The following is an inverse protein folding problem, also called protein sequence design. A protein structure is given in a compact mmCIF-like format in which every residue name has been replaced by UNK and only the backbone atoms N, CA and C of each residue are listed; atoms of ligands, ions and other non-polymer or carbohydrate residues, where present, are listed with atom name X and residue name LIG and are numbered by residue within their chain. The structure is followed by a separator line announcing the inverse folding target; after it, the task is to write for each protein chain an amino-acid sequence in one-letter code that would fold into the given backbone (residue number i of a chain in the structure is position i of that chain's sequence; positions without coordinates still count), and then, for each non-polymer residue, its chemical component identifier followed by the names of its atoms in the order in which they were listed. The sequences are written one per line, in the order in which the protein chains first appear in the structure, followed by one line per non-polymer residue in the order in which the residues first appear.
data_IF_057926341870
#
_entry.id   IF_057926341870
#
_cell.length_a   1.000
_cell.length_b   1.000
_cell.length_c   1.000
_cell.angle_alpha   90.00
_cell.angle_beta   90.00
_cell.angle_gamma   90.00
#
_symmetry.space_group_name_H-M   'P 1'
#
loop_
_entity.id
_entity.type
_entity.pdbx_description
1 polymer ?
#
# COMPACT_ATOMS: atom_id res chain seq x y z
N UNK A 1 13.18 -3.11 -11.39
CA UNK A 1 13.20 -1.55 -11.67
C UNK A 1 11.13 -1.34 -11.51
N UNK A 2 10.84 -0.46 -11.17
CA UNK A 2 9.56 0.02 -10.68
C UNK A 2 8.80 0.32 -12.30
N UNK A 3 7.91 -0.48 -12.59
CA UNK A 3 7.28 -0.54 -14.00
C UNK A 3 5.82 0.50 -13.49
N UNK A 4 5.63 1.12 -14.57
CA UNK A 4 3.94 2.00 -14.87
C UNK A 4 3.22 1.09 -13.81
N UNK A 5 3.10 0.29 -13.99
CA UNK A 5 1.38 -0.27 -13.55
C UNK A 5 1.85 -0.20 -11.77
N UNK A 6 2.87 -0.73 -11.46
CA UNK A 6 3.35 -0.56 -9.79
C UNK A 6 3.37 0.79 -9.31
N UNK A 7 3.94 1.76 -9.99
CA UNK A 7 3.99 3.20 -9.89
C UNK A 7 2.31 3.60 -9.45
N UNK A 8 1.80 3.36 -10.37
CA UNK A 8 0.11 3.57 -10.48
C UNK A 8 -0.33 3.23 -8.76
N UNK A 9 -0.27 1.88 -8.34
CA UNK A 9 -0.75 1.10 -6.94
C UNK A 9 -0.21 2.00 -5.87
N UNK A 10 1.43 2.58 -5.98
CA UNK A 10 2.02 3.35 -4.90
C UNK A 10 0.95 4.50 -5.05
N UNK A 11 0.88 5.23 -6.30
CA UNK A 11 0.35 6.70 -6.07
C UNK A 11 -1.08 6.66 -5.39
N UNK A 12 -2.28 5.70 -6.33
CA UNK A 12 -3.48 5.65 -5.71
C UNK A 12 -3.50 5.21 -4.24
N UNK A 13 -2.71 3.77 -3.57
CA UNK A 13 -3.06 3.58 -2.46
C UNK A 13 -3.88 2.26 -2.44
N UNK A 14 -3.31 1.69 -1.50
CA UNK A 14 -4.38 0.37 -1.72
C UNK A 14 -4.81 0.67 -0.14
N UNK A 15 -6.58 0.16 0.60
CA UNK A 15 -7.39 0.15 1.14
C UNK A 15 -7.70 -1.00 1.23
N UNK A 16 -7.74 -1.93 2.81
CA UNK A 16 -7.97 -2.68 3.31
C UNK A 16 -9.80 -3.37 2.79
N UNK A 17 -10.09 -4.05 2.30
CA UNK A 17 -11.49 -4.46 2.00
C UNK A 17 -11.82 -4.26 3.21
N UNK A 18 -13.45 -3.68 3.28
CA UNK A 18 -14.53 -3.96 3.94
C UNK A 18 -15.76 -4.52 3.88
N UNK A 19 -16.28 -5.09 4.43
CA UNK A 19 -17.98 -5.35 4.39
C UNK A 19 -19.11 -4.79 4.12
N UNK A 20 -19.46 -4.60 3.10
CA UNK A 20 -20.36 -4.49 2.59
C UNK A 20 -22.09 -4.61 3.25
N UNK A 21 -22.45 -3.85 3.48
CA UNK A 21 -24.20 -4.01 4.06
C UNK A 21 -25.14 -4.15 2.91
N UNK A 22 -26.20 -4.59 3.07
CA UNK A 22 -27.64 -4.86 2.49
C UNK A 22 -27.47 -3.73 1.34
N UNK A 23 -27.09 -2.77 1.43
CA UNK A 23 -27.20 -1.70 0.60
C UNK A 23 -26.25 -0.96 -0.30
N UNK A 24 -24.85 -1.74 -0.42
CA UNK A 24 -23.77 -1.49 -0.65
C UNK A 24 -22.82 -0.86 -0.02
N UNK A 25 -23.10 -0.25 1.10
CA UNK A 25 -22.60 0.45 1.96
C UNK A 25 -21.48 0.09 2.81
N UNK A 26 -19.78 0.26 3.06
CA UNK A 26 -18.93 -0.02 3.88
C UNK A 26 -19.39 0.54 5.40
N UNK A 27 -19.02 -0.96 5.87
CA UNK A 27 -19.30 -0.94 7.18
C UNK A 27 -18.23 -0.70 8.23
N UNK A 28 -17.37 -0.57 7.80
CA UNK A 28 -15.92 0.27 8.29
C UNK A 28 -14.99 -1.32 9.37
N UNK A 29 -16.36 -2.95 9.18
CA UNK A 29 -15.85 -4.18 9.58
C UNK A 29 -14.73 -4.44 8.28
N UNK A 30 -13.47 -4.95 8.30
CA UNK A 30 -12.54 -5.34 7.51
C UNK A 30 -12.73 -7.03 7.14
N UNK A 31 -12.93 -6.54 5.84
CA UNK A 31 -13.92 -8.42 4.69
C UNK A 31 -12.43 -9.24 5.11
N UNK A 32 -12.96 -10.76 5.69
CA UNK A 32 -11.71 -11.73 5.55
C UNK A 32 -11.52 -12.28 4.44
N UNK A 33 -9.60 -12.46 4.38
CA UNK A 33 -9.08 -12.60 2.86
C UNK A 33 -10.06 -13.49 1.98
N UNK A 34 -10.32 -14.85 2.51
CA UNK A 34 -11.26 -15.71 1.98
C UNK A 34 -12.33 -15.60 1.19
N UNK A 35 -12.81 -14.04 1.50
CA UNK A 35 -13.83 -13.43 0.93
C UNK A 35 -13.77 -12.47 -0.04
N UNK A 36 -12.18 -12.20 -0.19
CA UNK A 36 -12.06 -11.35 -1.28
C UNK A 36 -12.61 -11.34 -2.59
N UNK A 37 -12.90 -10.34 -3.50
CA UNK A 37 -13.14 -11.21 -4.60
C UNK A 37 -11.88 -10.71 -5.88
N UNK A 38 -11.72 -11.32 -6.56
CA UNK A 38 -10.77 -11.62 -7.72
C UNK A 38 -10.13 -9.99 -7.97
N UNK A 39 -10.81 -8.76 -7.84
CA UNK A 39 -10.06 -7.40 -7.77
C UNK A 39 -9.84 -6.44 -6.62
N UNK A 40 -10.40 -7.06 -5.11
CA UNK A 40 -9.46 -6.90 -3.93
C UNK A 40 -8.22 -8.03 -3.97
N UNK A 41 -8.34 -9.04 -4.51
CA UNK A 41 -6.98 -9.48 -4.36
C UNK A 41 -5.96 -9.14 -4.88
N UNK A 42 -6.24 -9.07 -6.29
CA UNK A 42 -5.17 -8.62 -7.55
C UNK A 42 -4.80 -6.75 -7.13
N UNK A 43 -5.52 -6.01 -6.37
CA UNK A 43 -5.26 -4.86 -5.86
C UNK A 43 -4.23 -5.19 -4.32
N UNK A 44 -4.71 -6.11 -3.43
CA UNK A 44 -3.80 -6.28 -2.31
C UNK A 44 -2.54 -7.02 -3.36
N UNK A 45 -2.11 -7.80 -3.64
CA UNK A 45 -1.22 -8.26 -4.66
C UNK A 45 -0.43 -7.35 -4.91
N UNK A 46 -1.32 -6.07 -5.60
CA UNK A 46 -0.39 -5.33 -6.55
C UNK A 46 0.38 -4.05 -5.65
N UNK A 47 -0.04 -3.97 -4.00
CA UNK A 47 0.43 -3.04 -2.87
C UNK A 47 1.24 -4.05 -2.06
N UNK A 48 0.99 -5.44 -2.22
CA UNK A 48 2.29 -6.11 -1.47
C UNK A 48 3.83 -6.32 -2.61
N UNK A 49 3.97 -6.47 -4.09
CA UNK A 49 4.78 -6.18 -4.77
C UNK A 49 5.61 -4.52 -4.55
N UNK A 50 4.90 -3.40 -4.44
CA UNK A 50 4.95 -2.41 -4.35
C UNK A 50 6.11 -2.13 -3.02
N UNK A 51 5.25 -2.55 -2.07
CA UNK A 51 6.16 -2.57 -0.76
C UNK A 51 7.01 -3.26 -1.36
N UNK A 52 7.39 -4.73 -1.62
CA UNK A 52 8.43 -5.65 -1.88
C UNK A 52 9.70 -4.54 -2.68
N UNK A 53 9.07 -3.76 -3.56
CA UNK A 53 10.29 -3.25 -4.33
C UNK A 53 10.42 -2.05 -3.95
N UNK A 54 9.76 -1.37 -2.74
CA UNK A 54 10.00 -0.08 -1.78
C UNK A 54 10.80 -0.68 -1.20
N UNK A 55 10.89 -1.90 -0.34
CA UNK A 55 12.04 -2.19 0.62
C UNK A 55 13.45 -2.79 -0.21
N UNK A 56 13.21 -3.64 -0.71
CA UNK A 56 14.69 -3.63 -1.75
C UNK A 56 15.32 -2.52 -2.35
N UNK A 57 14.63 -1.12 -2.77
CA UNK A 57 15.27 -0.45 -3.57
C UNK A 57 15.69 0.83 -2.75
N UNK A 58 15.90 0.38 -1.44
CA UNK A 58 16.62 1.83 -0.22
C UNK A 58 17.54 0.97 0.22
N UNK A 59 17.96 1.74 1.03
CA UNK A 59 19.40 1.50 2.03
C UNK A 59 18.61 0.64 3.54
N UNK A 60 19.35 0.42 4.18
CA UNK A 60 18.95 -0.21 5.44
C UNK A 60 18.66 1.09 6.50
N UNK A 61 19.06 2.10 6.74
CA UNK A 61 18.64 3.65 7.14
C UNK A 61 16.79 3.45 6.80
N UNK A 62 16.73 3.94 5.29
CA UNK A 62 15.56 4.48 4.75
C UNK A 62 14.38 2.90 5.13
N UNK A 63 14.98 1.79 5.10
CA UNK A 63 14.25 0.55 5.17
C UNK A 63 13.84 0.47 6.31
N UNK A 64 14.29 1.01 7.32
CA UNK A 64 14.12 1.05 8.87
C UNK A 64 13.20 2.20 9.10
N UNK A 65 12.77 3.19 8.27
CA UNK A 65 11.53 4.08 8.58
C UNK A 65 10.66 3.15 8.53
N UNK A 66 10.62 2.39 6.99
CA UNK A 66 8.88 2.09 6.28
C UNK A 66 9.12 0.26 6.33
N UNK A 67 9.55 -0.48 7.14
CA UNK A 67 9.70 -1.62 7.33
C UNK A 67 8.34 -2.08 8.20
N UNK A 68 7.43 -1.18 8.59
CA UNK A 68 6.09 -1.78 9.08
C UNK A 68 4.77 -0.97 8.24
N UNK A 69 5.35 -0.76 7.31
CA UNK A 69 3.97 0.34 6.71
C UNK A 69 3.80 -1.28 6.21
N UNK A 70 1.92 -1.12 6.07
CA UNK A 70 0.92 -2.57 5.16
C UNK A 70 0.56 -1.96 3.83
N UNK A 71 0.61 -0.26 3.96
CA UNK A 71 0.52 -0.23 2.31
C UNK A 71 1.81 0.96 1.63
N UNK A 72 2.10 0.60 0.07
CA UNK A 72 2.87 0.97 -0.40
C UNK A 72 3.14 2.49 -0.54
N UNK A 73 1.50 3.43 -0.32
CA UNK A 73 1.80 4.47 -0.65
C UNK A 73 2.34 5.08 0.31
N UNK A 74 2.01 4.99 1.72
CA UNK A 74 2.50 5.32 2.80
C UNK A 74 3.63 4.68 3.23
N UNK A 75 4.78 3.76 2.90
CA UNK A 75 5.96 3.66 2.72
C UNK A 75 6.70 4.82 1.39
N UNK A 76 6.17 5.10 0.48
CA UNK A 76 6.54 6.07 -0.39
C UNK A 76 6.20 7.47 0.11
N UNK A 77 5.49 7.95 0.92
CA UNK A 77 5.63 9.22 1.55
C UNK A 77 6.69 9.45 2.49
N UNK A 78 6.58 8.58 3.81
CA UNK A 78 7.68 8.73 4.16
C UNK A 78 9.18 8.94 3.68
N UNK A 79 9.14 8.17 2.27
CA UNK A 79 10.69 7.68 1.84
C UNK A 79 10.74 9.53 1.22
N UNK A 80 9.40 10.15 0.84
CA UNK A 80 9.74 11.25 0.08
C UNK A 80 9.85 12.50 1.32
N UNK A 81 8.89 12.27 2.08
CA UNK A 81 9.22 13.14 3.14
C UNK A 81 10.72 13.70 4.00
N UNK A 82 11.23 11.79 4.18
CA UNK A 82 12.41 12.01 4.47
C UNK A 82 13.23 12.56 3.57
N UNK A 83 13.47 12.44 2.23
CA UNK A 83 14.16 13.18 1.49
C UNK A 83 14.42 15.00 1.02
N UNK A 84 13.36 14.66 1.14
CA UNK A 84 13.18 16.11 1.02
C UNK A 84 12.82 17.46 2.30
N UNK A 85 13.90 16.70 2.89
CA UNK A 85 13.79 16.87 4.55
C UNK A 85 12.19 17.16 5.42
N UNK A 86 11.79 17.32 6.42
CA UNK A 86 10.67 17.91 7.07
C UNK A 86 11.08 19.23 6.80
N UNK A 87 9.73 19.65 5.91
CA UNK A 87 9.65 21.15 5.46
C UNK A 87 8.86 21.60 6.57
N UNK A 88 9.47 22.35 7.81
CA UNK A 88 9.39 23.33 8.86
C UNK A 88 8.16 24.69 8.11
#
# INVERSE_FOLDING_TARGET
SLDSRTWKVIVKGWDHPEIQDDNDVDTAELKLEEEWSTAEDNAAFGNSNALNALFNGVDKNMFRLIKKCTVAKEAWEILRTTHEGTAK
#
